data_IF_675088459194
#
_entry.id   IF_675088459194
#
_cell.length_a   1.000
_cell.length_b   1.000
_cell.length_c   1.000
_cell.angle_alpha   90.00
_cell.angle_beta   90.00
_cell.angle_gamma   90.00
#
_symmetry.space_group_name_H-M   'P 1'
#
loop_
_entity.id
_entity.type
_entity.pdbx_description
1 polymer ?
#
# COMPACT_ATOMS: atom_id res chain seq x y z
N UNK A 1 0.71 -0.48 12.50
CA UNK A 1 0.95 0.52 12.80
C UNK A 1 -0.08 0.39 15.07
N UNK A 2 0.63 1.58 15.74
CA UNK A 2 -0.06 1.67 17.08
C UNK A 2 -1.63 1.69 16.99
N UNK A 3 -2.36 2.49 15.81
CA UNK A 3 -3.24 2.73 15.34
C UNK A 3 -4.41 1.96 15.33
N UNK A 4 -3.81 0.82 15.78
CA UNK A 4 -5.29 -0.34 15.24
C UNK A 4 -6.11 -0.38 16.81
N UNK A 5 -7.24 -0.64 16.28
CA UNK A 5 -8.81 -0.20 17.01
C UNK A 5 -10.16 -0.87 16.51
N UNK A 6 -11.06 -1.54 17.18
CA UNK A 6 -11.35 -1.48 18.67
C UNK A 6 -10.13 -1.75 19.54
N UNK A 7 -9.49 -2.72 19.25
CA UNK A 7 -7.77 -3.47 20.38
C UNK A 7 -6.79 -3.14 20.07
N UNK A 8 -6.20 -2.20 21.38
CA UNK A 8 -4.61 -1.97 20.81
C UNK A 8 -3.65 -3.16 19.95
N UNK A 9 -2.58 -2.71 18.92
CA UNK A 9 -1.89 -3.79 18.61
C UNK A 9 -0.39 -4.05 19.56
N UNK A 10 0.19 -5.41 19.44
CA UNK A 10 0.95 -5.49 20.68
C UNK A 10 2.21 -4.21 20.51
N UNK A 11 2.34 -3.65 19.11
CA UNK A 11 3.34 -2.68 19.42
C UNK A 11 2.67 -1.65 20.07
N UNK A 12 1.10 -1.23 20.56
CA UNK A 12 0.89 -0.18 20.81
C UNK A 12 1.16 -0.80 22.57
N UNK A 13 0.73 -2.19 22.88
CA UNK A 13 0.89 -2.69 24.43
C UNK A 13 2.36 -2.17 24.52
N UNK A 14 3.24 -2.80 24.13
CA UNK A 14 4.57 -2.91 24.39
C UNK A 14 4.96 -1.24 24.41
N UNK A 15 4.52 -0.39 23.77
CA UNK A 15 4.69 1.06 23.66
C UNK A 15 4.22 1.21 25.45
N UNK A 16 3.41 1.13 25.77
CA UNK A 16 2.54 1.47 27.00
C UNK A 16 2.93 0.75 27.85
N UNK A 17 4.03 -0.13 28.10
CA UNK A 17 4.63 -0.63 28.84
C UNK A 17 5.95 0.06 29.31
N UNK A 18 6.50 0.41 27.93
CA UNK A 18 7.25 1.20 28.14
C UNK A 18 7.06 2.30 28.29
N UNK A 19 6.54 3.18 28.41
CA UNK A 19 5.99 4.44 29.11
C UNK A 19 6.06 4.10 30.65
N UNK A 20 5.41 3.40 31.02
CA UNK A 20 5.01 2.97 32.03
C UNK A 20 6.55 2.77 33.40
N UNK A 21 7.12 2.14 32.60
CA UNK A 21 8.43 1.86 33.27
C UNK A 21 9.45 2.82 32.94
N UNK A 22 9.84 3.91 31.86
CA UNK A 22 11.05 4.92 31.65
C UNK A 22 10.10 6.24 32.03
N UNK A 23 8.92 6.49 31.47
CA UNK A 23 8.51 8.08 31.98
C UNK A 23 9.35 8.80 30.82
N UNK A 24 9.19 8.00 29.98
CA UNK A 24 10.45 9.78 28.43
C UNK A 24 9.69 10.63 27.78
N UNK A 25 9.90 11.24 27.69
CA UNK A 25 9.24 12.19 26.94
C UNK A 25 9.64 11.87 25.58
N UNK A 26 8.17 12.08 24.68
CA UNK A 26 7.81 11.56 23.54
C UNK A 26 7.70 12.43 22.68
N UNK A 27 8.25 11.91 21.23
CA UNK A 27 7.98 12.98 20.32
C UNK A 27 7.53 11.86 18.77
N UNK A 28 5.99 12.18 18.46
CA UNK A 28 5.97 11.30 17.23
C UNK A 28 5.90 11.92 15.98
N UNK A 29 6.67 11.17 15.00
CA UNK A 29 6.77 11.67 13.58
C UNK A 29 5.82 10.83 12.92
N UNK A 30 5.31 11.43 11.99
CA UNK A 30 4.11 10.92 10.82
C UNK A 30 3.80 11.76 9.96
N UNK A 31 4.41 11.73 8.84
CA UNK A 31 3.50 12.00 7.62
C UNK A 31 1.93 11.81 7.41
N UNK A 32 1.17 10.63 8.09
CA UNK A 32 0.10 10.13 7.58
C UNK A 32 -0.30 9.36 8.87
N UNK A 33 -0.60 10.26 10.12
CA UNK A 33 -1.29 9.62 11.33
C UNK A 33 -1.72 8.93 11.64
N UNK A 34 -3.42 8.97 10.58
CA UNK A 34 -4.35 8.49 10.63
C UNK A 34 -5.04 8.22 9.41
N UNK A 35 -4.26 7.40 9.07
CA UNK A 35 -3.85 6.98 7.08
C UNK A 35 -5.89 6.44 6.98
N UNK A 36 -6.22 5.98 7.59
CA UNK A 36 -7.51 5.76 7.48
C UNK A 36 -8.65 6.09 8.34
N UNK A 37 -8.75 6.35 9.67
CA UNK A 37 -9.48 6.98 10.11
C UNK A 37 -8.94 7.64 11.30
N UNK A 38 -9.47 8.34 12.10
CA UNK A 38 -9.49 9.76 13.25
C UNK A 38 -9.25 8.28 14.68
N UNK A 39 -10.28 7.84 14.31
CA UNK A 39 -10.20 6.86 15.45
C UNK A 39 -8.90 6.13 15.76
N UNK A 40 -7.84 5.98 14.74
CA UNK A 40 -6.83 5.54 14.93
C UNK A 40 -5.82 6.44 15.80
N UNK A 41 -6.20 7.63 16.18
CA UNK A 41 -5.64 8.28 17.17
C UNK A 41 -4.98 7.85 18.37
N UNK A 42 -6.70 7.03 19.02
CA UNK A 42 -6.85 6.83 20.29
C UNK A 42 -5.78 6.13 21.00
N UNK A 43 -5.18 4.91 20.61
CA UNK A 43 -4.56 4.02 20.54
C UNK A 43 -3.02 4.26 20.68
N UNK A 44 -2.46 5.16 19.81
CA UNK A 44 -1.33 6.27 19.37
C UNK A 44 -0.75 6.80 20.65
N UNK A 45 -2.13 7.74 21.21
CA UNK A 45 -1.38 8.51 22.27
C UNK A 45 -2.12 7.79 23.95
N UNK A 46 -2.88 6.91 23.25
CA UNK A 46 -3.58 7.00 24.91
C UNK A 46 -2.76 6.56 26.53
N UNK A 47 -1.15 6.06 25.59
CA UNK A 47 -0.21 5.80 27.10
C UNK A 47 0.74 6.80 27.18
N UNK A 48 0.54 8.62 26.98
CA UNK A 48 0.63 9.77 27.18
C UNK A 48 0.24 9.89 27.99
N UNK A 49 0.96 10.30 29.09
CA UNK A 49 0.23 10.72 30.35
C UNK A 49 -0.83 12.15 30.41
N UNK A 50 -0.42 13.17 29.47
CA UNK A 50 -1.03 14.42 29.31
C UNK A 50 -1.93 14.16 27.82
N UNK A 51 -2.20 13.26 27.29
CA UNK A 51 -2.96 12.92 25.74
C UNK A 51 -4.35 13.53 26.25
N UNK A 52 -5.16 13.97 25.54
CA UNK A 52 -6.65 14.75 25.51
C UNK A 52 -7.58 13.50 26.29
N UNK A 53 -7.51 12.64 25.95
CA UNK A 53 -8.04 11.43 25.50
C UNK A 53 -8.06 10.81 26.52
N UNK A 54 -7.19 10.91 28.05
CA UNK A 54 -7.02 9.95 29.11
C UNK A 54 -8.00 10.15 29.84
N UNK A 55 -8.99 10.99 29.75
CA UNK A 55 -10.69 10.99 30.96
C UNK A 55 -10.97 9.81 30.35
N UNK A 56 -11.23 8.65 28.82
CA UNK A 56 -11.57 7.87 28.36
C UNK A 56 -10.79 6.31 29.07
N UNK A 57 -11.38 5.51 29.65
CA UNK A 57 -10.62 4.57 30.03
C UNK A 57 -10.45 3.17 28.85
N UNK A 58 -11.10 4.05 28.14
CA UNK A 58 -11.29 2.51 27.08
C UNK A 58 -11.59 2.94 25.88
N UNK A 59 -11.27 2.50 25.10
CA UNK A 59 -11.30 2.51 23.43
C UNK A 59 -12.98 2.84 22.87
N UNK A 60 -13.82 1.83 24.17
CA UNK A 60 -15.52 2.00 23.56
C UNK A 60 -15.93 3.47 24.84
N UNK A 61 -15.36 3.96 25.65
CA UNK A 61 -15.78 5.13 26.03
C UNK A 61 -15.41 6.39 25.46
N UNK A 62 -14.20 6.01 24.45
CA UNK A 62 -13.57 7.27 23.84
C UNK A 62 -14.86 7.13 22.58
N UNK A 63 -14.71 5.81 21.61
CA UNK A 63 -15.68 5.59 20.30
C UNK A 63 -17.26 6.62 21.03
N UNK A 64 -17.63 6.33 22.11
CA UNK A 64 -18.87 6.99 22.68
C UNK A 64 -19.11 8.04 22.21
N UNK A 65 -18.14 8.50 22.35
CA UNK A 65 -18.06 10.46 22.41
C UNK A 65 -17.23 11.13 21.04
N UNK A 66 -16.49 10.28 20.40
CA UNK A 66 -16.47 10.66 19.06
C UNK A 66 -16.43 10.02 18.28
N UNK A 67 -16.79 8.93 17.72
CA UNK A 67 -17.29 8.04 16.74
C UNK A 67 -18.17 7.58 16.50
N UNK A 68 -18.98 7.73 14.97
CA UNK A 68 -20.24 7.63 14.88
C UNK A 68 -20.11 5.97 14.14
N UNK A 69 -20.32 5.49 15.51
CA UNK A 69 -20.62 3.79 15.52
C UNK A 69 -21.87 3.18 14.63
N UNK A 70 -21.94 2.66 13.19
CA UNK A 70 -22.11 1.74 12.59
C UNK A 70 -22.42 0.57 12.33
N UNK A 71 -22.61 -0.47 12.01
CA UNK A 71 -23.31 -1.56 11.88
C UNK A 71 -22.73 -2.11 10.63
N UNK A 72 -21.65 -3.22 10.82
CA UNK A 72 -21.23 -3.60 9.03
C UNK A 72 -21.57 -5.51 9.50
N UNK A 73 -22.33 -6.11 8.47
CA UNK A 73 -22.58 -6.70 7.99
C UNK A 73 -21.36 -8.12 8.02
N UNK A 74 -20.78 -9.09 8.66
CA UNK A 74 -19.64 -9.52 8.23
C UNK A 74 -19.78 -11.02 8.34
N UNK A 75 -19.37 -11.81 7.42
CA UNK A 75 -20.48 -13.37 7.36
C UNK A 75 -21.54 -13.64 8.42
N UNK A 76 -22.10 -12.96 8.22
CA UNK A 76 -23.75 -13.27 8.49
C UNK A 76 -24.26 -12.38 9.81
N UNK A 77 -23.20 -12.32 10.51
CA UNK A 77 -22.99 -11.09 11.59
C UNK A 77 -23.20 -9.50 11.78
N UNK A 78 -24.06 -8.84 12.64
CA UNK A 78 -23.16 -7.68 12.47
C UNK A 78 -22.13 -7.13 13.67
N UNK A 79 -21.32 -6.58 13.55
CA UNK A 79 -19.89 -6.31 13.79
C UNK A 79 -19.96 -4.65 13.78
N UNK A 80 -19.50 -3.83 14.76
CA UNK A 80 -19.50 -2.30 15.30
C UNK A 80 -18.20 -2.15 14.50
N UNK A 81 -18.50 -0.82 13.39
CA UNK A 81 -17.96 -0.21 12.68
C UNK A 81 -17.28 1.24 13.06
N UNK A 82 -16.13 1.73 13.59
CA UNK A 82 -15.63 2.77 14.60
C UNK A 82 -14.68 2.84 13.48
N UNK A 83 -14.27 3.24 12.07
CA UNK A 83 -13.67 3.83 11.16
C UNK A 83 -14.45 5.04 11.05
N UNK A 84 -15.27 6.06 11.44
CA UNK A 84 -16.02 6.86 11.34
C UNK A 84 -15.57 7.87 12.36
N UNK A 85 -14.71 8.04 12.44
CA UNK A 85 -13.70 9.41 13.64
C UNK A 85 -14.50 10.56 13.29
N UNK A 86 -14.75 11.23 14.49
CA UNK A 86 -15.32 12.97 14.33
C UNK A 86 -14.19 13.37 13.85
N UNK A 87 -14.01 14.70 13.39
CA UNK A 87 -12.75 15.81 13.35
C UNK A 87 -12.58 16.35 14.31
N UNK A 88 -13.42 16.05 15.94
CA UNK A 88 -13.15 16.97 16.93
C UNK A 88 -11.50 15.75 17.79
N UNK A 89 -11.27 15.02 17.09
CA UNK A 89 -10.43 14.10 17.66
C UNK A 89 -9.51 15.08 17.36
N UNK A 90 -9.60 15.68 16.04
CA UNK A 90 -8.61 16.08 15.08
C UNK A 90 -8.03 17.74 16.06
N UNK A 91 -9.14 17.89 16.64
CA UNK A 91 -9.49 19.80 17.33
C UNK A 91 -8.43 19.41 18.75
N UNK A 92 -8.91 18.17 19.20
CA UNK A 92 -8.64 17.68 20.82
C UNK A 92 -7.24 17.95 20.27
N UNK A 93 -6.78 17.33 19.29
CA UNK A 93 -5.33 17.31 19.32
C UNK A 93 -4.15 18.27 18.85
N UNK A 94 -5.02 19.43 18.30
CA UNK A 94 -4.57 20.73 17.78
C UNK A 94 -3.01 21.10 18.87
N UNK A 95 -3.58 20.80 20.18
CA UNK A 95 -2.51 22.11 21.15
C UNK A 95 -1.43 20.75 21.39
N UNK A 96 -1.01 19.47 21.01
CA UNK A 96 -0.20 18.41 21.21
C UNK A 96 0.40 18.40 19.24
N UNK A 97 -0.21 19.36 18.29
CA UNK A 97 0.77 18.36 17.08
C UNK A 97 0.84 19.68 16.34
N UNK A 98 2.02 19.67 15.96
CA UNK A 98 2.58 20.45 15.16
C UNK A 98 2.45 19.99 13.44
N UNK A 99 1.68 20.65 13.20
CA UNK A 99 1.44 20.27 11.53
C UNK A 99 2.53 21.05 10.53
N UNK A 100 2.66 20.58 9.41
CA UNK A 100 3.87 21.12 8.73
C UNK A 100 3.75 19.96 7.71
N UNK A 101 3.38 20.91 6.32
CA UNK A 101 2.73 20.58 5.69
C UNK A 101 4.23 20.60 4.52
N UNK A 102 4.18 19.84 3.27
CA UNK A 102 5.33 20.21 2.32
C UNK A 102 5.08 21.74 1.56
N UNK A 103 3.96 22.10 1.50
CA UNK A 103 3.80 23.49 0.88
C UNK A 103 4.50 24.23 1.92
N UNK A 104 4.08 24.31 3.33
CA UNK A 104 4.93 25.07 4.57
C UNK A 104 6.63 24.82 4.56
N UNK A 105 7.00 23.74 4.02
CA UNK A 105 8.15 24.02 3.79
C UNK A 105 9.02 24.07 2.88
N UNK A 106 7.99 24.62 1.56
CA UNK A 106 8.55 25.71 0.33
C UNK A 106 8.35 24.32 -0.20
N UNK A 107 7.86 23.39 -0.70
CA UNK A 107 7.40 22.70 -1.80
C UNK A 107 6.67 22.41 -2.49
N UNK A 108 6.99 22.85 -3.82
CA UNK A 108 5.78 23.44 -4.57
C UNK A 108 5.59 22.02 -6.09
N UNK A 109 5.97 21.01 -5.70
CA UNK A 109 5.81 20.09 -6.54
C UNK A 109 4.27 19.59 -7.05
N UNK A 110 4.22 19.70 -7.98
CA UNK A 110 3.14 19.07 -8.69
C UNK A 110 3.22 17.70 -8.99
N UNK A 111 2.31 16.81 -8.65
CA UNK A 111 2.76 15.26 -8.78
C UNK A 111 1.23 14.72 -9.67
N UNK A 112 1.68 14.41 -10.63
CA UNK A 112 1.02 14.13 -11.80
C UNK A 112 1.05 12.25 -11.69
N UNK A 113 -0.18 11.90 -11.91
CA UNK A 113 -0.41 10.50 -12.05
C UNK A 113 -0.71 9.74 -13.71
N UNK A 114 -0.01 9.00 -13.89
CA UNK A 114 -0.46 8.43 -14.91
C UNK A 114 -1.25 7.20 -15.14
N UNK A 115 -1.99 6.76 -15.37
CA UNK A 115 -2.59 5.05 -15.26
C UNK A 115 -2.21 4.46 -17.03
N UNK A 116 -1.01 3.29 -17.25
CA UNK A 116 -0.69 3.01 -18.47
C UNK A 116 -1.40 1.40 -18.04
N UNK A 117 -2.49 0.98 -19.21
CA UNK A 117 -2.98 -0.10 -19.37
C UNK A 117 -2.08 -1.00 -20.68
N UNK A 118 -1.65 -2.61 -19.88
CA UNK A 118 -0.87 -3.34 -20.74
C UNK A 118 -1.92 -4.61 -20.37
N UNK A 119 -1.61 -5.00 -22.42
CA UNK A 119 -2.79 -6.18 -22.44
C UNK A 119 -2.13 -6.98 -22.41
N UNK A 120 -2.16 -8.38 -21.18
CA UNK A 120 -1.39 -9.44 -20.83
C UNK A 120 -1.80 -10.62 -22.18
N UNK A 121 -0.85 -11.32 -21.74
CA UNK A 121 -0.94 -12.66 -22.87
C UNK A 121 -2.30 -13.70 -22.64
N UNK A 122 -2.49 -13.82 -23.54
CA UNK A 122 -3.78 -14.64 -23.40
C UNK A 122 -4.09 -15.74 -22.68
N UNK A 123 -2.73 -16.47 -22.55
CA UNK A 123 -2.31 -17.52 -21.67
C UNK A 123 -2.46 -16.93 -19.97
N UNK A 124 -2.78 -15.68 -19.61
CA UNK A 124 -2.58 -15.20 -18.45
C UNK A 124 -3.95 -14.87 -18.31
N UNK A 125 -4.37 -14.42 -19.26
CA UNK A 125 -6.20 -14.31 -19.72
C UNK A 125 -6.78 -15.44 -19.18
N UNK A 126 -6.70 -16.54 -19.78
CA UNK A 126 -6.96 -17.47 -19.79
C UNK A 126 -6.91 -18.52 -18.00
N UNK A 127 -5.83 -18.52 -17.94
CA UNK A 127 -5.72 -18.65 -16.41
C UNK A 127 -6.36 -17.76 -15.29
N UNK A 128 -6.58 -17.10 -15.56
CA UNK A 128 -7.20 -15.53 -14.74
C UNK A 128 -8.71 -16.41 -14.83
N UNK A 129 -9.39 -16.70 -15.90
CA UNK A 129 -10.30 -16.77 -16.22
C UNK A 129 -11.02 -18.30 -15.35
N UNK A 130 -10.30 -19.31 -15.48
CA UNK A 130 -10.44 -20.39 -15.03
C UNK A 130 -10.22 -20.53 -13.32
N UNK A 131 -9.46 -19.44 -13.38
CA UNK A 131 -9.31 -19.42 -11.52
C UNK A 131 -10.29 -19.21 -11.06
N UNK A 132 -11.09 -17.67 -11.50
CA UNK A 132 -11.89 -17.46 -10.92
C UNK A 132 -13.74 -18.43 -11.45
N UNK A 133 -13.42 -19.09 -12.58
CA UNK A 133 -14.52 -20.18 -12.26
C UNK A 133 -14.17 -20.96 -10.97
N UNK A 134 -13.35 -21.76 -11.49
CA UNK A 134 -13.21 -23.51 -11.13
C UNK A 134 -12.28 -23.30 -9.62
N UNK A 135 -11.73 -22.25 -9.69
CA UNK A 135 -10.98 -21.98 -7.91
C UNK A 135 -9.41 -22.77 -8.23
N UNK A 136 -9.32 -23.45 -9.02
CA UNK A 136 -8.34 -24.40 -9.30
C UNK A 136 -7.87 -23.96 -10.76
N UNK A 137 -6.51 -24.04 -10.69
CA UNK A 137 -5.68 -24.23 -12.33
C UNK A 137 -4.62 -25.26 -12.10
N UNK A 138 -4.71 -26.52 -12.89
CA UNK A 138 -3.62 -27.91 -12.50
C UNK A 138 -2.90 -27.45 -14.24
N UNK A 139 -1.58 -27.59 -12.95
CA UNK A 139 -0.51 -27.49 -14.66
C UNK A 139 0.21 -28.78 -14.02
N UNK A 140 0.69 -29.16 -14.94
CA UNK A 140 1.62 -30.09 -15.40
C UNK A 140 2.78 -30.82 -14.03
N UNK A 141 3.31 -29.63 -13.20
CA UNK A 141 3.66 -29.94 -11.96
C UNK A 141 3.30 -29.45 -11.17
N UNK A 142 2.49 -28.38 -10.67
CA UNK A 142 1.99 -27.23 -9.86
C UNK A 142 0.69 -26.96 -10.02
N UNK A 143 -0.08 -26.38 -8.92
CA UNK A 143 -1.31 -25.86 -8.80
C UNK A 143 -0.92 -24.76 -8.69
N UNK A 144 -2.18 -23.87 -8.98
CA UNK A 144 -3.06 -22.65 -8.47
C UNK A 144 -4.64 -23.00 -7.79
N UNK A 145 -4.20 -22.89 -6.60
CA UNK A 145 -5.18 -23.01 -5.74
C UNK A 145 -6.11 -21.58 -4.87
N UNK A 146 -6.99 -21.60 -5.49
CA UNK A 146 -7.98 -20.57 -4.58
C UNK A 146 -9.17 -20.32 -4.05
N UNK A 147 -9.10 -21.85 -3.53
CA UNK A 147 -10.20 -22.30 -2.03
C UNK A 147 -11.06 -21.25 -1.69
N UNK A 148 -10.23 -19.86 -1.23
CA UNK A 148 -10.97 -19.24 -0.15
C UNK A 148 -11.00 -17.68 -1.37
N UNK A 149 -12.11 -16.68 -0.96
CA UNK A 149 -11.90 -15.45 -1.62
C UNK A 149 -10.81 -15.00 -1.36
N UNK A 150 -9.93 -14.66 -0.06
CA UNK A 150 -8.47 -14.00 -0.26
C UNK A 150 -7.57 -14.64 -1.19
N UNK A 151 -7.66 -16.15 -1.08
CA UNK A 151 -6.83 -16.41 -1.88
C UNK A 151 -6.37 -16.37 -3.27
N UNK A 152 -7.93 -16.23 -3.97
CA UNK A 152 -8.25 -15.76 -5.18
C UNK A 152 -7.84 -14.71 -5.41
N UNK A 153 -8.01 -13.27 -4.68
CA UNK A 153 -8.12 -12.33 -4.83
C UNK A 153 -6.78 -11.99 -4.92
N UNK A 154 -5.48 -12.74 -3.85
CA UNK A 154 -4.38 -12.77 -4.31
C UNK A 154 -3.72 -13.49 -5.48
N UNK A 155 -4.48 -14.38 -5.79
CA UNK A 155 -3.56 -14.52 -7.00
C UNK A 155 -4.14 -14.08 -8.10
N UNK A 156 -5.13 -13.41 -8.37
CA UNK A 156 -5.84 -13.06 -9.48
C UNK A 156 -4.79 -11.38 -9.70
N UNK A 157 -4.25 -11.42 -8.58
CA UNK A 157 -3.87 -9.83 -8.31
C UNK A 157 -2.83 -10.43 -8.53
N UNK A 158 -1.56 -11.36 -8.69
CA UNK A 158 -0.14 -12.19 -8.85
C UNK A 158 -0.41 -12.25 -10.09
N UNK A 159 -1.31 -12.58 -11.03
CA UNK A 159 -1.58 -13.43 -12.15
C UNK A 159 -1.80 -11.77 -13.23
N UNK A 160 -2.65 -10.80 -12.71
CA UNK A 160 -2.36 -9.40 -13.14
C UNK A 160 -1.08 -8.72 -13.46
N UNK A 161 0.15 -9.18 -12.71
CA UNK A 161 1.28 -8.73 -12.29
C UNK A 161 2.06 -9.52 -13.36
N UNK A 162 1.89 -11.20 -14.32
CA UNK A 162 2.32 -12.02 -14.87
C UNK A 162 3.21 -12.71 -13.98
N UNK A 163 3.09 -12.93 -12.82
CA UNK A 163 3.76 -14.12 -11.64
C UNK A 163 2.72 -14.73 -10.51
N UNK A 164 3.07 -15.47 -10.06
CA UNK A 164 2.18 -16.46 -9.61
C UNK A 164 3.01 -17.34 -8.20
N UNK A 165 2.60 -17.47 -7.66
CA UNK A 165 2.71 -18.34 -6.18
C UNK A 165 1.72 -19.46 -6.06
N UNK A 166 2.46 -20.77 -6.12
CA UNK A 166 1.86 -22.43 -6.21
C UNK A 166 1.61 -22.50 -5.00
N UNK A 167 0.69 -23.58 -4.89
CA UNK A 167 0.31 -24.38 -3.29
C UNK A 167 1.09 -24.66 -2.87
N UNK A 168 2.75 -25.39 -3.66
CA UNK A 168 3.90 -26.04 -3.44
C UNK A 168 4.36 -25.03 -2.30
N UNK A 169 4.26 -23.38 -2.54
CA UNK A 169 5.42 -22.54 -1.84
C UNK A 169 5.95 -21.83 -3.14
N UNK A 170 6.08 -22.63 -4.63
CA UNK A 170 7.09 -22.36 -5.08
C UNK A 170 6.57 -20.79 -5.76
N UNK A 171 7.04 -20.44 -6.46
CA UNK A 171 6.74 -19.15 -7.39
C UNK A 171 7.48 -18.55 -9.01
N UNK A 172 6.17 -18.43 -10.02
CA UNK A 172 7.30 -18.16 -10.99
C UNK A 172 6.68 -17.24 -11.61
N UNK A 173 7.55 -16.33 -12.39
CA UNK A 173 7.26 -15.76 -13.58
C UNK A 173 6.46 -16.60 -14.56
N UNK A 174 5.08 -16.21 -15.04
CA UNK A 174 4.40 -16.57 -16.24
C UNK A 174 4.75 -15.58 -17.29
N UNK A 175 4.91 -14.46 -17.02
CA UNK A 175 4.54 -13.35 -18.54
C UNK A 175 5.05 -12.17 -18.23
N UNK A 176 6.37 -11.88 -18.91
CA UNK A 176 7.27 -10.95 -19.07
C UNK A 176 5.98 -8.91 -19.93
N UNK A 177 5.42 -9.71 -20.24
CA UNK A 177 4.54 -8.61 -20.91
C UNK A 177 4.86 -6.75 -20.31
N UNK A 178 4.46 -6.92 -19.02
CA UNK A 178 4.71 -5.86 -18.20
C UNK A 178 6.17 -4.96 -18.34
N UNK A 179 6.85 -6.09 -17.51
CA UNK A 179 8.25 -5.63 -17.47
C UNK A 179 9.29 -4.98 -18.55
N UNK A 180 8.59 -5.88 -20.03
CA UNK A 180 8.93 -5.66 -21.71
C UNK A 180 8.04 -4.06 -21.78
N UNK A 181 6.99 -3.74 -21.59
CA UNK A 181 6.14 -3.14 -21.55
C UNK A 181 6.91 -1.47 -20.94
N UNK A 182 7.18 -1.83 -19.22
CA UNK A 182 8.08 -0.62 -18.97
C UNK A 182 9.43 -0.16 -19.36
N UNK A 183 10.54 -1.59 -20.16
CA UNK A 183 11.60 -0.91 -20.14
C UNK A 183 11.19 -0.12 -21.92
N UNK A 184 10.50 -0.44 -22.62
CA UNK A 184 9.90 -0.09 -23.81
C UNK A 184 9.62 1.73 -23.54
N UNK A 185 8.62 1.53 -22.57
CA UNK A 185 8.00 2.86 -22.63
C UNK A 185 8.98 4.05 -21.68
N UNK A 186 9.52 3.32 -20.68
CA UNK A 186 10.62 4.44 -20.25
C UNK A 186 12.14 4.49 -20.79
N UNK A 187 12.25 4.05 -22.07
CA UNK A 187 13.14 4.32 -22.88
C UNK A 187 13.79 5.84 -22.51
N UNK A 188 15.49 5.66 -22.32
CA UNK A 188 16.06 7.08 -22.10
C UNK A 188 15.55 7.85 -20.70
N UNK A 189 14.83 7.25 -19.92
CA UNK A 189 14.82 7.95 -18.68
C UNK A 189 15.56 6.76 -17.12
N UNK A 190 15.54 7.43 -16.81
CA UNK A 190 16.25 7.20 -14.98
C UNK A 190 14.88 6.97 -14.42
N UNK A 191 15.14 5.37 -13.96
CA UNK A 191 13.50 5.40 -13.22
C UNK A 191 13.24 4.59 -12.09
N UNK A 192 12.30 4.55 -11.03
CA UNK A 192 12.58 3.87 -9.58
C UNK A 192 11.16 3.40 -10.36
N UNK A 193 10.89 1.75 -9.57
CA UNK A 193 10.27 1.20 -10.12
C UNK A 193 10.11 0.47 -8.58
N UNK A 194 8.73 0.31 -8.42
CA UNK A 194 8.02 -0.13 -7.16
C UNK A 194 7.06 -1.92 -7.47
N UNK A 195 7.59 -2.69 -6.74
CA UNK A 195 7.33 -3.88 -6.89
C UNK A 195 6.54 -4.23 -5.59
N UNK A 196 5.18 -5.40 -5.83
CA UNK A 196 4.60 -5.99 -4.47
C UNK A 196 5.22 -7.34 -4.50
N UNK A 197 5.22 -8.19 -5.60
CA UNK A 197 5.51 -9.54 -4.93
C UNK A 197 7.06 -10.00 -6.03
N UNK A 198 7.93 -10.89 -5.08
CA UNK A 198 9.21 -11.05 -5.36
C UNK A 198 9.35 -11.35 -6.41
N UNK A 199 8.34 -12.36 -7.34
CA UNK A 199 8.91 -12.44 -8.50
C UNK A 199 8.62 -11.21 -9.75
N UNK A 200 7.85 -10.17 -8.94
CA UNK A 200 8.27 -8.68 -10.48
C UNK A 200 9.36 -8.42 -10.24
N UNK A 201 10.10 -8.42 -8.96
CA UNK A 201 11.94 -8.22 -9.26
C UNK A 201 12.62 -9.11 -10.28
N UNK A 202 12.02 -10.36 -10.49
CA UNK A 202 12.86 -11.34 -11.13
C UNK A 202 12.22 -11.01 -12.23
N UNK A 203 11.16 -10.95 -13.17
CA UNK A 203 10.70 -10.40 -14.20
C UNK A 203 11.33 -9.50 -14.62
N UNK A 204 11.25 -8.20 -13.74
CA UNK A 204 12.35 -6.89 -14.04
C UNK A 204 13.73 -6.98 -13.99
N UNK A 205 14.52 -8.19 -13.64
CA UNK A 205 15.81 -8.26 -13.67
C UNK A 205 15.90 -9.39 -15.03
N UNK A 206 15.16 -9.63 -15.31
CA UNK A 206 15.18 -11.03 -16.52
C UNK A 206 15.49 -9.63 -17.59
N UNK A 207 14.31 -8.42 -17.79
CA UNK A 207 14.07 -7.79 -19.15
C UNK A 207 15.24 -7.04 -18.90
N UNK A 208 15.65 -6.11 -17.76
CA UNK A 208 16.39 -5.07 -17.36
C UNK A 208 18.04 -5.57 -17.60
N UNK A 209 18.08 -6.59 -17.06
CA UNK A 209 19.68 -7.43 -16.67
C UNK A 209 20.28 -6.04 -16.02
N UNK A 210 21.59 -6.09 -16.16
CA UNK A 210 22.32 -4.99 -15.71
C UNK A 210 21.92 -3.85 -15.88
N UNK A 211 21.20 -3.08 -16.24
CA UNK A 211 20.52 -1.92 -16.37
C UNK A 211 19.81 -1.81 -14.79
N UNK A 212 19.16 -2.51 -14.19
CA UNK A 212 18.68 -2.69 -12.81
C UNK A 212 19.30 -2.83 -11.85
N UNK A 213 19.43 -2.05 -10.51
CA UNK A 213 19.95 -2.53 -9.53
C UNK A 213 18.85 -2.28 -8.55
N UNK A 214 19.11 -2.90 -6.74
CA UNK A 214 18.24 -3.35 -5.82
C UNK A 214 18.56 -1.67 -4.64
N UNK A 215 20.01 -1.44 -4.64
CA UNK A 215 20.40 -0.87 -3.48
C UNK A 215 20.53 0.84 -4.10
N UNK A 216 20.10 1.35 -3.53
CA UNK A 216 20.34 2.54 -3.89
C UNK A 216 21.58 3.72 -4.02
N UNK A 217 22.91 2.94 -3.04
CA UNK A 217 23.99 3.59 -3.62
C UNK A 217 24.28 3.46 -5.36
N UNK A 218 24.05 1.96 -5.49
CA UNK A 218 24.16 1.62 -7.09
C UNK A 218 23.15 2.92 -7.58
N UNK A 219 21.88 3.24 -7.71
CA UNK A 219 21.26 4.08 -8.17
C UNK A 219 22.18 5.17 -8.54
N UNK A 220 22.37 5.99 -7.32
CA UNK A 220 23.42 7.08 -7.13
C UNK A 220 24.07 7.52 -7.78
N UNK A 221 24.68 6.50 -7.64
CA UNK A 221 26.22 6.57 -8.42
C UNK A 221 26.49 6.13 -9.84
N UNK A 222 25.48 5.75 -10.32
CA UNK A 222 25.04 5.39 -11.57
C UNK A 222 23.79 5.58 -12.28
N UNK A 223 23.84 5.37 -13.59
CA UNK A 223 22.63 5.30 -14.70
C UNK A 223 21.46 4.72 -14.33
N UNK A 224 21.61 3.42 -13.59
CA UNK A 224 20.76 2.53 -13.81
C UNK A 224 19.15 2.71 -13.19
N UNK A 225 18.51 1.97 -13.68
CA UNK A 225 17.20 2.18 -12.95
C UNK A 225 17.04 1.27 -11.61
N UNK A 226 16.27 1.31 -10.62
CA UNK A 226 16.29 0.82 -9.25
C UNK A 226 14.64 0.20 -9.22
N UNK A 227 14.45 -1.01 -8.40
CA UNK A 227 13.73 -1.71 -8.22
C UNK A 227 13.73 -1.65 -6.89
N UNK A 228 12.45 -1.94 -6.05
CA UNK A 228 11.93 -1.46 -4.39
C UNK A 228 10.81 -2.03 -4.14
N UNK A 229 11.00 -3.05 -3.15
CA UNK A 229 9.68 -3.67 -3.23
C UNK A 229 8.74 -2.27 -2.21
N UNK A 230 7.36 -1.91 -2.42
CA UNK A 230 6.52 -1.23 -2.31
C UNK A 230 6.57 -0.75 -0.82
N UNK A 231 6.62 -2.25 0.48
CA UNK A 231 6.54 -2.03 1.44
C UNK A 231 7.95 -1.44 2.38
N UNK A 232 9.14 -1.69 2.01
CA UNK A 232 10.00 -1.23 2.18
C UNK A 232 10.65 -0.54 1.55
N UNK A 233 10.49 0.21 0.44
CA UNK A 233 10.79 1.33 -0.21
C UNK A 233 9.77 2.50 -0.04
N UNK A 234 8.86 2.20 0.53
CA UNK A 234 7.85 3.67 1.00
C UNK A 234 7.98 4.26 1.96
N UNK A 235 9.13 4.20 2.80
CA UNK A 235 9.67 4.89 3.89
C UNK A 235 10.94 5.06 3.88
N UNK A 236 12.15 6.53 3.93
CA UNK A 236 13.19 6.59 4.65
C UNK A 236 14.20 6.55 3.42
N UNK A 237 13.87 6.44 1.89
CA UNK A 237 14.63 6.51 1.21
C UNK A 237 14.22 7.90 0.65
N UNK A 238 15.02 7.91 -0.95
CA UNK A 238 15.39 9.39 -1.99
C UNK A 238 15.08 8.77 -3.17
N UNK A 239 14.23 8.85 -4.24
CA UNK A 239 14.74 8.87 -5.31
C UNK A 239 14.78 10.07 -6.10
N UNK A 240 15.46 10.89 -5.56
CA UNK A 240 15.13 12.25 -6.54
C UNK A 240 15.98 12.61 -7.86
N UNK A 241 16.72 10.97 -8.08
CA UNK A 241 17.55 11.14 -9.14
C UNK A 241 16.50 10.37 -10.08
N UNK A 242 15.44 10.06 -10.30
CA UNK A 242 14.79 9.38 -10.87
C UNK A 242 14.32 10.54 -11.84
N UNK A 243 13.71 10.40 -13.05
CA UNK A 243 12.74 10.81 -13.82
C UNK A 243 11.26 10.52 -13.73
N UNK A 244 11.05 9.19 -13.33
CA UNK A 244 9.62 8.98 -13.35
C UNK A 244 10.10 8.25 -12.35
N UNK A 245 8.70 7.80 -10.83
CA UNK A 245 8.29 6.71 -10.08
C UNK A 245 7.24 5.71 -11.19
N UNK A 246 7.63 4.33 -11.61
CA UNK A 246 6.58 3.41 -11.79
C UNK A 246 6.24 2.05 -10.84
N UNK A 247 5.30 2.08 -10.85
CA UNK A 247 4.65 1.07 -10.13
C UNK A 247 4.55 0.07 -11.20
N UNK A 248 5.31 -1.09 -10.70
CA UNK A 248 4.83 -2.38 -11.65
C UNK A 248 3.12 -2.89 -11.11
N UNK A 249 2.96 -2.51 -9.94
CA UNK A 249 1.96 -3.01 -9.40
C UNK A 249 1.44 -2.71 -7.82
N UNK A 250 0.04 -2.38 -7.56
CA UNK A 250 -0.33 -1.60 -6.45
C UNK A 250 -0.56 -2.29 -5.33
N UNK A 251 -0.29 -1.51 -4.00
CA UNK A 251 -0.80 -2.63 -3.02
C UNK A 251 -1.77 -2.29 -2.46
N UNK A 252 -2.43 -3.52 -1.83
CA UNK A 252 -3.93 -2.56 -1.28
C UNK A 252 -3.56 -1.73 -0.10
N UNK A 253 -2.82 -1.44 0.06
CA UNK A 253 -2.64 -0.51 1.55
C UNK A 253 -2.97 0.53 1.21
N UNK A 254 -3.68 2.03 1.61
CA UNK A 254 -3.62 3.11 1.12
C UNK A 254 -2.10 3.89 1.95
N UNK A 255 -2.24 3.35 2.95
CA UNK A 255 -0.29 3.87 3.48
C UNK A 255 0.72 3.34 2.64
N UNK A 256 0.70 2.20 2.02
CA UNK A 256 1.41 2.54 1.16
C UNK A 256 1.79 3.26 -0.17
N UNK A 257 0.28 3.62 -1.09
CA UNK A 257 0.12 4.15 -1.61
C UNK A 257 0.85 6.12 -1.27
N UNK A 258 0.20 6.30 -0.58
CA UNK A 258 0.08 7.86 0.19
C UNK A 258 1.87 7.65 0.26
N UNK A 259 2.41 7.28 0.78
CA UNK A 259 3.90 7.03 1.53
C UNK A 259 5.18 6.81 0.10
N UNK A 260 4.37 6.08 -0.48
CA UNK A 260 6.00 5.65 -1.80
C UNK A 260 5.48 6.61 -2.93
N UNK A 261 4.37 7.66 -3.05
CA UNK A 261 4.77 8.48 -4.06
C UNK A 261 5.16 9.66 -4.06
N UNK A 262 5.98 10.17 -3.15
CA UNK A 262 6.45 11.28 -2.93
C UNK A 262 7.39 11.28 -2.50
N UNK A 263 8.11 10.34 -2.94
CA UNK A 263 9.63 9.44 -3.02
C UNK A 263 10.68 10.63 -3.98
N UNK A 264 10.48 11.19 -4.93
CA UNK A 264 11.16 12.01 -5.97
C UNK A 264 11.53 13.24 -5.43
N UNK A 265 10.60 13.75 -4.54
CA UNK A 265 10.06 15.17 -3.86
C UNK A 265 11.02 16.04 -3.26
N UNK A 266 11.77 16.83 -4.11
CA UNK A 266 12.41 17.74 -3.93
C UNK A 266 12.32 19.14 -3.73
N UNK A 267 13.25 20.22 -3.26
CA UNK A 267 12.64 21.81 -3.40
C UNK A 267 12.81 22.20 -4.44
N UNK A 268 13.54 22.10 -5.16
CA UNK A 268 14.12 22.19 -6.81
C UNK A 268 13.61 21.63 -7.61
N UNK A 269 12.59 20.31 -7.41
CA UNK A 269 11.66 19.39 -8.30
C UNK A 269 10.08 20.20 -8.58
N UNK A 270 9.98 20.79 -9.64
CA UNK A 270 8.63 21.65 -9.93
C UNK A 270 7.06 19.92 -10.32
N UNK A 271 7.60 19.13 -10.64
CA UNK A 271 7.38 18.17 -11.26
C UNK A 271 7.00 16.81 -10.85
N UNK A 272 6.62 16.03 -10.33
CA UNK A 272 6.68 14.01 -10.30
C UNK A 272 5.82 13.75 -11.03
N UNK A 273 6.31 12.90 -12.15
CA UNK A 273 5.38 12.18 -12.88
C UNK A 273 5.51 10.38 -12.39
N UNK A 274 4.20 9.83 -11.93
CA UNK A 274 3.69 8.60 -11.39
C UNK A 274 2.99 7.73 -12.11
N UNK A 275 3.92 6.79 -12.58
CA UNK A 275 3.35 6.12 -13.91
C UNK A 275 2.41 4.56 -12.74
N UNK A 276 1.20 4.47 -12.73
CA UNK A 276 0.58 3.21 -12.27
C UNK A 276 0.76 1.97 -13.62
N UNK A 277 1.37 1.27 -13.95
CA UNK A 277 0.90 0.16 -14.97
C UNK A 277 0.01 -1.23 -14.28
N UNK A 278 -0.68 -1.02 -15.13
CA UNK A 278 -2.28 -2.48 -14.78
C UNK A 278 -2.23 -3.02 -15.93
N UNK A 279 -2.58 -4.20 -15.52
CA UNK A 279 -3.73 -4.86 -16.66
C UNK A 279 -5.16 -4.57 -17.00
N UNK A 280 -4.94 -4.06 -18.34
CA UNK A 280 -5.89 -4.01 -19.03
C UNK A 280 -7.38 -4.44 -18.17
N UNK A 281 -7.35 -5.41 -17.76
CA UNK A 281 -9.01 -6.16 -16.99
C UNK A 281 -8.27 -6.17 -15.92
N UNK A 282 -7.97 -5.94 -15.36
CA UNK A 282 -6.70 -6.30 -13.88
C UNK A 282 -7.86 -5.65 -12.53
N UNK A 283 -7.59 -6.23 -11.37
CA UNK A 283 -7.63 -6.17 -10.07
C UNK A 283 -7.26 -4.38 -9.48
N UNK A 284 -6.11 -3.91 -10.36
CA UNK A 284 -5.21 -3.09 -9.83
C UNK A 284 -6.15 -1.84 -10.06
N UNK A 285 -7.19 -1.62 -10.77
CA UNK A 285 -7.99 -0.30 -11.15
C UNK A 285 -9.06 -0.41 -9.85
N UNK A 286 -9.35 -1.54 -9.09
CA UNK A 286 -9.98 -1.32 -8.11
C UNK A 286 -9.60 -1.04 -7.27
N UNK A 287 -8.09 -1.88 -6.51
CA UNK A 287 -7.37 -1.45 -6.10
C UNK A 287 -6.92 0.35 -5.59
N UNK A 288 -6.58 0.68 -7.17
CA UNK A 288 -6.53 2.03 -7.36
C UNK A 288 -7.86 3.00 -6.64
N UNK A 289 -8.76 2.71 -7.21
CA UNK A 289 -10.27 3.69 -6.42
C UNK A 289 -10.40 3.65 -5.08
N UNK A 290 -10.11 2.43 -4.42
CA UNK A 290 -10.07 2.43 -3.25
C UNK A 290 -9.20 3.56 -2.59
N UNK A 291 -7.64 2.95 -2.40
CA UNK A 291 -6.66 3.81 -2.23
C UNK A 291 -6.21 5.22 -2.07
N UNK A 292 -6.55 5.96 -3.29
CA UNK A 292 -6.74 6.84 -3.87
C UNK A 292 -7.66 7.66 -2.56
N UNK A 293 -8.90 7.03 -2.08
CA UNK A 293 -9.84 7.61 -0.84
C UNK A 293 -9.05 7.26 0.25
N UNK A 294 -7.96 7.03 0.61
CA UNK A 294 -7.50 6.46 2.03
C UNK A 294 -8.25 5.19 2.84
N UNK A 295 -8.31 4.21 1.93
CA UNK A 295 -9.38 2.95 1.92
C UNK A 295 -8.43 1.87 1.69
N UNK A 296 -8.00 1.04 2.68
CA UNK A 296 -7.12 -0.02 2.45
C UNK A 296 -8.19 -0.79 1.25
N UNK A 297 -7.83 -1.83 0.06
CA UNK A 297 -8.28 -2.63 -0.39
C UNK A 297 -8.35 -3.93 0.47
N UNK A 298 -9.70 -4.25 0.79
CA UNK A 298 -9.66 -5.52 1.71
C UNK A 298 -11.24 -6.85 0.97
N UNK A 299 -10.97 -7.77 1.19
CA UNK A 299 -11.73 -8.71 0.86
C UNK A 299 -13.28 -8.39 0.68
N UNK A 300 -13.67 -7.28 1.49
CA UNK A 300 -15.21 -6.51 0.59
C UNK A 300 -15.32 -5.84 -0.65
N UNK A 301 -14.22 -5.00 -0.68
CA UNK A 301 -13.99 -4.69 -1.98
C UNK A 301 -14.28 -5.66 -2.58
N UNK A 302 -13.46 -6.44 -2.69
CA UNK A 302 -12.97 -7.77 -3.51
C UNK A 302 -14.53 -8.51 -4.10
N UNK A 303 -14.62 -8.85 -3.08
CA UNK A 303 -16.49 -9.79 -3.07
C UNK A 303 -17.01 -8.72 -4.11
N UNK A 304 -17.08 -7.39 -4.35
CA UNK A 304 -18.21 -6.75 -4.30
C UNK A 304 -17.91 -6.62 -6.10
N UNK A 305 -16.79 -6.79 -6.63
CA UNK A 305 -15.83 -5.78 -7.97
C UNK A 305 -16.13 -7.65 -8.74
N UNK A 306 -15.63 -8.65 -7.92
CA UNK A 306 -15.67 -9.68 -8.65
C UNK A 306 -16.68 -10.18 -9.70
N UNK A 307 -17.60 -9.17 -9.21
CA UNK A 307 -19.49 -9.35 -10.38
C UNK A 307 -18.46 -8.52 -11.55
N UNK A 308 -17.91 -7.96 -11.89
CA UNK A 308 -17.61 -7.11 -12.58
C UNK A 308 -16.58 -7.16 -13.05
N UNK A 309 -15.31 -7.69 -12.73
CA UNK A 309 -13.77 -8.26 -13.23
C UNK A 309 -14.56 -9.73 -14.22
#
# INVERSE_FOLDING_TARGET
GMGAFPKPSGRAKRFKEFIFHSNPYVIFLSGTPTPEAYSQMYHQVYSIPNNPFRRHKSFYKFAHEYIHITKLKVGGMFVNDYSRGSEKIIEEMKPYTIRFTQKDAGFVVDTKEHILEVDMSDTIKGVIKTLKKDLVVQGKDEVILADTAVKLMTKVHQLCSGTVKFESGNSKVLDLTKAKFIKKHFKGKKIGVFYKFKEELNALKEVFGDDLCTELPDFTDSDKHIALQIVSGREGISLRQADALVYYNIDFSATSYWQSRDRMTTKDRLKNDVYWIFSKTGIEHEIYKAVIKKKDYTLNHFKRDLLTL
#
